data_IF_573097271233
#
_entry.id   IF_573097271233
#
_cell.length_a   1.000
_cell.length_b   1.000
_cell.length_c   1.000
_cell.angle_alpha   90.00
_cell.angle_beta   90.00
_cell.angle_gamma   90.00
#
_symmetry.space_group_name_H-M   'P 1'
#
loop_
_entity.id
_entity.type
_entity.pdbx_description
1 polymer ?
#
# COMPACT_ATOMS: atom_id res chain seq x y z
N UNK A 1 -18.84 -20.88 2.05
CA UNK A 1 -19.28 -19.37 2.37
C UNK A 1 -18.03 -18.91 1.49
N UNK A 2 -18.37 -18.30 0.40
CA UNK A 2 -17.71 -17.20 -0.79
C UNK A 2 -17.91 -16.18 -0.28
N UNK A 3 -17.57 -15.14 0.23
CA UNK A 3 -17.83 -13.81 0.73
C UNK A 3 -17.41 -13.17 -0.44
N UNK A 4 -18.68 -12.27 -0.77
CA UNK A 4 -18.46 -11.07 -2.38
C UNK A 4 -17.83 -10.24 -1.28
N UNK A 5 -16.17 -10.33 -1.10
CA UNK A 5 -15.91 -8.79 -1.17
C UNK A 5 -16.21 -7.47 -1.86
N UNK A 6 -17.64 -7.26 -1.40
CA UNK A 6 -18.32 -6.08 -2.01
C UNK A 6 -17.11 -4.62 -2.32
N UNK A 7 -16.27 -4.59 -3.40
CA UNK A 7 -15.75 -3.63 -3.30
C UNK A 7 -15.95 -2.30 -2.92
N UNK A 8 -15.40 -1.96 -1.54
CA UNK A 8 -15.79 -1.17 -0.93
C UNK A 8 -15.36 0.44 -1.19
N UNK A 9 -16.74 1.18 -1.96
CA UNK A 9 -16.70 2.45 -2.04
C UNK A 9 -15.44 3.35 -1.39
N UNK A 10 -15.38 2.84 -0.24
CA UNK A 10 -14.55 3.69 0.82
C UNK A 10 -13.25 3.90 0.80
N UNK A 11 -12.23 4.05 0.37
CA UNK A 11 -11.20 4.06 0.30
C UNK A 11 -10.53 3.96 1.79
N UNK A 12 -10.87 4.31 2.91
CA UNK A 12 -10.61 4.29 4.29
C UNK A 12 -10.63 2.67 4.51
N UNK A 13 -12.46 2.07 4.38
CA UNK A 13 -12.13 0.69 4.49
C UNK A 13 -11.42 -0.06 3.80
N UNK A 14 -10.89 -0.09 2.59
CA UNK A 14 -9.78 -0.97 1.99
C UNK A 14 -8.74 -0.62 2.39
N UNK A 15 -8.57 0.93 2.87
CA UNK A 15 -7.43 0.63 4.03
C UNK A 15 -7.10 -0.10 5.06
N UNK A 16 -8.03 0.28 5.94
CA UNK A 16 -8.27 -1.15 7.04
C UNK A 16 -8.31 -2.06 7.09
N UNK A 17 -8.70 -2.50 5.90
CA UNK A 17 -8.74 -4.24 5.68
C UNK A 17 -7.38 -4.71 5.19
N UNK A 18 -6.43 -3.97 3.97
CA UNK A 18 -5.65 -4.03 3.77
C UNK A 18 -4.48 -4.27 4.86
N UNK A 19 -4.79 -3.15 5.82
CA UNK A 19 -3.58 -3.37 7.02
C UNK A 19 -4.57 -4.61 8.25
N UNK A 20 -5.27 -5.03 8.06
CA UNK A 20 -5.63 -5.87 8.67
C UNK A 20 -4.99 -7.56 8.13
N UNK A 21 -5.15 -7.42 6.94
CA UNK A 21 -4.28 -8.67 6.13
C UNK A 21 -3.28 -8.26 6.25
N UNK A 22 -2.63 -7.41 6.05
CA UNK A 22 -1.11 -7.61 5.97
C UNK A 22 -0.51 -7.30 7.34
N UNK A 23 -0.99 -7.26 8.32
CA UNK A 23 -0.78 -7.38 9.85
C UNK A 23 -0.19 -8.82 10.11
N UNK A 24 -1.68 -9.44 9.78
CA UNK A 24 -1.25 -11.06 10.11
C UNK A 24 -0.49 -11.55 8.71
N UNK A 25 -0.64 -11.11 7.65
CA UNK A 25 0.15 -12.19 6.93
C UNK A 25 1.81 -11.69 6.75
N UNK A 26 1.99 -10.45 6.83
CA UNK A 26 3.74 -9.89 7.26
C UNK A 26 4.35 -9.80 8.74
N UNK A 27 5.32 -9.82 8.58
CA UNK A 27 6.21 -9.19 9.84
C UNK A 27 5.98 -8.22 9.93
N UNK A 28 6.28 -7.22 10.97
CA UNK A 28 5.71 -6.04 11.34
C UNK A 28 7.47 -5.05 10.29
N UNK A 29 8.40 -5.38 10.27
CA UNK A 29 9.67 -5.23 9.90
C UNK A 29 9.92 -6.21 8.80
N UNK A 30 11.42 -5.12 7.77
CA UNK A 30 11.39 -6.23 6.74
C UNK A 30 12.55 -6.89 7.32
N UNK A 31 13.31 -6.15 8.00
CA UNK A 31 14.86 -6.76 8.61
C UNK A 31 14.71 -6.07 10.17
N UNK A 32 15.31 -6.43 11.19
CA UNK A 32 15.79 -6.23 12.32
C UNK A 32 16.58 -5.05 12.53
N UNK A 33 17.45 -4.58 11.38
CA UNK A 33 18.17 -3.62 11.17
C UNK A 33 17.37 -2.29 10.11
N UNK A 34 16.33 -2.16 9.77
CA UNK A 34 15.16 -1.49 9.00
C UNK A 34 15.43 -0.57 10.05
N UNK A 35 14.83 1.00 8.70
CA UNK A 35 14.17 1.91 9.38
C UNK A 35 12.71 1.84 10.32
N UNK A 36 11.99 1.89 11.36
CA UNK A 36 10.64 1.66 12.18
C UNK A 36 10.27 2.87 11.45
N UNK A 37 10.49 3.35 10.74
CA UNK A 37 9.46 4.32 10.01
C UNK A 37 8.12 3.95 9.31
N UNK A 38 7.92 3.09 8.85
CA UNK A 38 6.77 2.15 8.55
C UNK A 38 6.92 0.95 8.67
N UNK A 39 5.23 -0.03 9.13
CA UNK A 39 5.74 -1.29 9.08
C UNK A 39 5.49 -1.75 7.54
N UNK A 40 5.34 -3.13 7.67
CA UNK A 40 5.17 -3.93 6.29
C UNK A 40 3.85 -3.46 5.73
N UNK A 41 3.01 -3.84 6.57
CA UNK A 41 1.50 -3.50 6.93
C UNK A 41 0.99 -2.19 6.04
N UNK A 42 1.42 -1.14 6.57
CA UNK A 42 1.37 0.23 6.09
C UNK A 42 1.78 0.40 4.62
N UNK A 43 2.81 -0.27 4.36
CA UNK A 43 3.18 -0.25 2.78
C UNK A 43 2.87 -0.90 2.48
N UNK A 44 2.76 -2.40 2.42
CA UNK A 44 1.32 -2.92 1.92
C UNK A 44 0.14 -2.30 1.45
N UNK A 45 -0.50 -1.72 2.57
CA UNK A 45 -1.72 -0.90 2.32
C UNK A 45 -1.89 0.43 1.03
N UNK A 46 -1.28 0.98 1.14
CA UNK A 46 -0.69 1.80 0.47
C UNK A 46 -0.62 1.50 -0.51
N UNK A 47 0.03 0.11 -1.49
CA UNK A 47 0.33 -0.12 -2.65
C UNK A 47 -1.28 -0.66 -2.97
N UNK A 48 -1.86 -1.72 -1.87
CA UNK A 48 -3.17 -1.42 -2.67
C UNK A 48 -3.68 -0.58 -2.69
N UNK A 49 -4.42 0.99 -1.78
CA UNK A 49 -4.54 1.49 -2.67
C UNK A 49 -3.74 2.72 -3.68
N UNK A 50 -2.38 2.55 -4.44
CA UNK A 50 -2.47 2.67 -5.16
C UNK A 50 -3.34 1.93 -6.49
N UNK A 51 -2.86 0.40 -6.40
CA UNK A 51 -3.78 -0.10 -7.26
C UNK A 51 -5.15 0.27 -7.18
N UNK A 52 -5.97 0.55 -6.10
CA UNK A 52 -7.40 1.26 -6.19
C UNK A 52 -7.51 2.16 -6.79
N UNK A 53 -6.94 3.35 -6.90
CA UNK A 53 -6.91 4.91 -7.83
C UNK A 53 -6.31 4.97 -8.44
N UNK A 54 -5.45 3.36 -9.10
CA UNK A 54 -5.10 3.46 -10.12
C UNK A 54 -4.45 4.43 -10.81
N UNK A 55 -3.29 4.65 -10.10
CA UNK A 55 -2.20 6.31 -9.50
C UNK A 55 -0.83 5.35 -9.98
N UNK A 56 -0.02 6.55 -10.20
CA UNK A 56 1.44 5.57 -9.77
C UNK A 56 2.08 5.71 -7.99
N UNK A 57 3.27 5.97 -7.99
CA UNK A 57 3.99 6.44 -6.79
C UNK A 57 4.17 7.52 -6.11
N UNK A 58 4.08 8.52 -7.24
CA UNK A 58 3.61 9.85 -6.49
C UNK A 58 2.19 10.24 -6.82
N UNK A 59 1.46 9.85 -7.16
CA UNK A 59 0.14 10.35 -6.86
C UNK A 59 -0.55 9.95 -5.67
N UNK A 60 -0.02 8.66 -5.19
CA UNK A 60 -0.83 8.03 -3.94
C UNK A 60 0.21 8.92 -2.51
N UNK A 61 1.12 9.59 -3.07
CA UNK A 61 1.77 10.12 -2.07
C UNK A 61 1.20 11.31 -1.53
N UNK A 62 0.56 12.04 -2.85
CA UNK A 62 0.40 13.51 -2.59
C UNK A 62 -1.41 13.26 -2.27
N UNK A 63 -1.95 11.91 -2.63
CA UNK A 63 -3.34 11.80 -2.04
C UNK A 63 -3.36 11.49 -0.76
N UNK A 64 -2.41 10.36 -0.08
CA UNK A 64 -1.88 10.87 1.08
C UNK A 64 -1.80 11.76 1.61
N UNK A 65 -1.13 12.63 1.27
CA UNK A 65 -1.12 14.02 1.98
C UNK A 65 -2.49 15.34 2.08
N UNK A 66 -3.07 14.82 1.07
CA UNK A 66 -4.44 15.68 0.58
C UNK A 66 -5.36 15.40 1.59
N UNK A 67 -5.57 13.42 2.61
CA UNK A 67 -6.22 13.00 3.59
C UNK A 67 -5.69 12.76 4.15
N UNK A 68 -6.18 13.05 5.02
CA UNK A 68 -6.02 12.81 6.59
C UNK A 68 -6.69 11.90 7.23
N UNK A 69 -7.63 11.46 6.75
CA UNK A 69 -8.57 10.18 6.97
C UNK A 69 -7.87 8.91 6.74
N UNK A 70 -7.42 8.76 5.68
CA UNK A 70 -6.48 8.16 5.05
C UNK A 70 -5.62 7.57 5.75
N UNK A 71 -4.84 8.68 6.23
CA UNK A 71 -3.33 8.75 7.16
C UNK A 71 -3.83 7.79 8.63
N UNK A 72 -5.16 8.48 8.83
CA UNK A 72 -5.35 7.76 10.05
C UNK A 72 -5.92 6.46 10.18
N UNK A 73 -6.68 6.21 9.05
CA UNK A 73 -7.01 4.96 8.73
C UNK A 73 -5.40 3.73 8.90
N UNK A 74 -4.30 4.29 7.86
CA UNK A 74 -3.26 3.54 7.71
C UNK A 74 -2.62 4.08 8.80
N UNK A 75 -2.85 4.28 10.21
CA UNK A 75 -2.03 5.21 11.46
C UNK A 75 -0.32 5.59 11.52
N UNK A 76 -0.47 6.12 10.07
CA UNK A 76 0.97 6.93 9.72
C UNK A 76 0.82 8.29 10.42
N UNK A 77 2.37 8.33 10.96
CA UNK A 77 2.71 9.37 11.39
C UNK A 77 3.72 10.76 10.59
N UNK A 78 3.76 10.16 9.56
CA UNK A 78 4.30 10.71 8.70
C UNK A 78 3.93 9.98 6.89
N UNK A 79 4.19 10.56 6.31
CA UNK A 79 4.27 10.11 4.50
C UNK A 79 4.97 9.89 4.34
N UNK A 80 5.32 8.32 3.47
CA UNK A 80 6.07 8.01 3.15
C UNK A 80 6.62 8.85 2.06
N UNK A 81 8.11 8.57 1.53
CA UNK A 81 8.41 8.77 0.05
C UNK A 81 8.10 7.98 -0.76
N UNK A 82 8.07 8.52 -2.07
CA UNK A 82 7.51 7.45 -3.47
C UNK A 82 8.55 6.16 -3.59
N UNK A 83 9.90 6.61 -3.35
CA UNK A 83 11.10 5.54 -3.44
C UNK A 83 10.85 4.08 -2.31
N UNK A 84 10.32 4.57 -0.73
CA UNK A 84 10.14 3.92 -0.12
C UNK A 84 9.14 2.94 -0.60
N UNK A 85 8.00 3.02 -1.17
CA UNK A 85 6.48 2.47 -1.69
C UNK A 85 7.32 1.94 -2.70
N UNK A 86 7.98 2.36 -3.63
CA UNK A 86 9.07 1.26 -4.66
C UNK A 86 9.55 0.07 -4.10
N UNK A 87 10.44 0.64 -3.02
CA UNK A 87 11.50 -0.63 -2.24
C UNK A 87 10.48 -1.65 -1.77
N UNK A 88 9.41 -1.10 -1.10
CA UNK A 88 8.18 -1.97 -0.36
C UNK A 88 8.05 -3.26 -1.43
N UNK A 89 7.58 -2.13 -2.40
CA UNK A 89 6.77 -3.37 -3.82
C UNK A 89 8.09 -4.54 -3.72
N UNK A 90 9.24 -4.17 -4.55
CA UNK A 90 9.97 -5.31 -4.85
C UNK A 90 10.37 -6.21 -3.68
N UNK A 91 10.32 -5.32 -2.37
CA UNK A 91 10.50 -7.07 -1.83
C UNK A 91 9.45 -7.75 -1.35
N UNK A 92 8.27 -6.89 -1.24
CA UNK A 92 6.84 -8.06 -1.26
C UNK A 92 6.63 -9.02 -2.64
N UNK A 93 6.87 -8.52 -3.63
CA UNK A 93 7.04 -9.50 -5.09
C UNK A 93 7.80 -10.48 -5.16
N UNK A 94 9.23 -10.37 -4.57
CA UNK A 94 10.22 -11.27 -4.30
C UNK A 94 9.86 -12.24 -3.59
N UNK A 95 9.14 -11.95 -2.43
CA UNK A 95 8.57 -12.92 -1.67
C UNK A 95 7.38 -13.61 -1.68
N UNK A 96 6.83 -13.56 -3.34
CA UNK A 96 5.71 -13.78 -3.79
C UNK A 96 4.41 -13.76 -3.40
N UNK A 97 4.28 -12.32 -2.44
CA UNK A 97 3.11 -12.14 -1.98
C UNK A 97 2.54 -10.97 -2.61
N UNK A 98 2.20 -10.34 -3.63
CA UNK A 98 2.00 -9.89 -4.56
C UNK A 98 2.39 -10.51 -6.30
N UNK A 99 1.35 -11.49 -6.28
CA UNK A 99 1.02 -12.37 -7.58
C UNK A 99 0.83 -11.25 -8.64
N UNK A 100 1.63 -11.07 -9.38
CA UNK A 100 1.90 -9.59 -10.55
C UNK A 100 1.23 -10.33 -11.98
N UNK A 101 0.13 -9.82 -11.70
CA UNK A 101 -1.14 -9.64 -13.10
C UNK A 101 -1.29 -8.09 -12.98
N UNK A 102 -0.82 -7.34 -13.05
CA UNK A 102 -1.20 -6.18 -13.74
C UNK A 102 0.02 -5.21 -14.99
N UNK A 103 -0.13 -5.00 -15.73
CA UNK A 103 0.63 -4.74 -17.14
C UNK A 103 1.35 -3.26 -16.56
N UNK A 104 2.12 -2.70 -16.30
CA UNK A 104 2.73 -1.47 -16.61
C UNK A 104 2.10 -0.56 -17.07
N UNK A 105 1.64 0.73 -16.55
CA UNK A 105 0.57 1.99 -16.62
C UNK A 105 2.01 2.68 -17.54
N UNK A 106 2.10 1.77 -18.54
CA UNK A 106 2.92 2.52 -19.57
C UNK A 106 2.73 4.25 -20.01
N UNK A 107 3.66 5.18 -19.45
CA UNK A 107 3.41 6.43 -19.56
C UNK A 107 4.19 6.61 -20.72
N UNK A 108 3.27 6.87 -22.04
CA UNK A 108 2.93 7.48 -23.22
C UNK A 108 3.25 9.10 -22.84
N UNK A 109 4.30 9.55 -22.93
CA UNK A 109 4.41 11.24 -23.22
C UNK A 109 5.46 11.56 -23.88
N UNK A 110 4.82 11.97 -25.07
CA UNK A 110 5.63 12.39 -26.66
C UNK A 110 6.67 13.31 -26.37
#
# INVERSE_FOLDING_TARGET
MVTHALMTKSPAALAKEAMAVGTEALEPYSARRSRHDFTQAQLFSILVLRQFFKTDYRGIVELLADWPKLQKALKLTKIPHFTTLQKAQQRLVKKGLLSVYCKPFSTEHN
#
